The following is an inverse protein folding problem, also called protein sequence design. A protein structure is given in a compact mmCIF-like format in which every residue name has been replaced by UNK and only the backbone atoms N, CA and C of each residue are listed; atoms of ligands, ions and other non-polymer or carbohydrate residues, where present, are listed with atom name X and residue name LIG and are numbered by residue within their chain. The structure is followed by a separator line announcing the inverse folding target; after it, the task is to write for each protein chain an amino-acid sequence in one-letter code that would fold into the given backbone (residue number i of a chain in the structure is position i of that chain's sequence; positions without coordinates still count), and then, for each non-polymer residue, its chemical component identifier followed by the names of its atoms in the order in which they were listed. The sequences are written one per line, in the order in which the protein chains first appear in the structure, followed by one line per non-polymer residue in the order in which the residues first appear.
data_IF_718902641422
#
_entry.id   IF_718902641422
#
_cell.length_a   1.000
_cell.length_b   1.000
_cell.length_c   1.000
_cell.angle_alpha   90.00
_cell.angle_beta   90.00
_cell.angle_gamma   90.00
#
_symmetry.space_group_name_H-M   'P 1'
#
loop_
_entity.id
_entity.type
_entity.pdbx_description
1 polymer ?
#
# COMPACT_ATOMS: atom_id res chain seq x y z
N UNK A 1 -9.51 -13.37 13.59
CA UNK A 1 -9.97 -12.38 12.00
C UNK A 1 -9.80 -10.69 12.45
N UNK A 2 -9.03 -10.18 11.80
CA UNK A 2 -8.66 -8.90 12.45
C UNK A 2 -9.76 -7.98 10.99
N UNK A 3 -10.93 -7.21 11.12
CA UNK A 3 -11.92 -6.20 10.53
C UNK A 3 -11.07 -5.83 9.86
N UNK A 4 -10.22 -5.61 8.72
CA UNK A 4 -9.71 -4.01 8.25
C UNK A 4 -11.03 -3.00 7.73
N UNK A 5 -11.11 -2.35 8.27
CA UNK A 5 -11.63 -0.66 7.79
C UNK A 5 -12.16 -0.51 6.70
N UNK A 6 -13.33 0.16 6.05
CA UNK A 6 -13.43 -0.03 4.35
C UNK A 6 -14.16 -0.98 3.76
N UNK A 7 -14.26 -0.65 2.23
CA UNK A 7 -14.64 -1.64 1.20
C UNK A 7 -14.10 -3.23 1.65
N UNK A 8 -14.91 -4.14 1.24
CA UNK A 8 -14.22 -5.04 0.49
C UNK A 8 -12.76 -5.43 -0.69
N UNK A 9 -11.74 -5.79 0.03
CA UNK A 9 -10.48 -6.13 -0.66
C UNK A 9 -10.79 -6.63 -1.88
N UNK A 10 -10.28 -6.39 -2.92
CA UNK A 10 -10.90 -7.71 -4.37
C UNK A 10 -9.85 -8.44 -4.25
N UNK A 11 -10.48 -9.61 -5.13
CA UNK A 11 -9.22 -11.07 -4.49
C UNK A 11 -8.34 -10.67 -5.03
N UNK A 12 -8.52 -9.88 -6.30
CA UNK A 12 -6.86 -9.81 -7.27
C UNK A 12 -5.36 -8.79 -6.67
N UNK A 13 -6.08 -8.26 -5.27
CA UNK A 13 -4.98 -7.46 -4.69
C UNK A 13 -4.28 -8.32 -3.26
N UNK A 14 -4.81 -9.78 -3.41
CA UNK A 14 -3.92 -10.65 -2.65
C UNK A 14 -3.42 -9.90 -1.51
N UNK A 15 -4.46 -9.64 -0.77
CA UNK A 15 -3.43 -8.94 0.99
C UNK A 15 -3.16 -9.94 1.89
N UNK A 16 -2.19 -10.00 2.28
CA UNK A 16 -1.64 -10.50 3.54
C UNK A 16 -1.52 -9.81 4.78
N UNK A 17 -2.32 -9.88 5.77
CA UNK A 17 -2.11 -9.49 6.87
C UNK A 17 -0.90 -9.64 7.69
N UNK A 18 -0.86 -8.33 8.65
CA UNK A 18 0.41 -8.67 9.18
C UNK A 18 1.97 -8.42 8.18
N UNK A 19 1.67 -7.82 7.20
CA UNK A 19 2.95 -7.84 6.15
C UNK A 19 3.63 -6.72 5.98
N UNK A 20 4.62 -6.62 5.68
CA UNK A 20 4.85 -5.53 5.17
C UNK A 20 5.94 -6.45 4.27
N UNK A 21 6.50 -5.70 2.46
CA UNK A 21 6.75 -6.15 1.76
C UNK A 21 7.82 -4.79 1.30
N UNK A 22 8.97 -5.61 1.33
CA UNK A 22 10.11 -4.76 0.94
C UNK A 22 9.76 -4.59 -1.02
N UNK A 23 10.72 -3.39 -1.07
CA UNK A 23 10.38 -3.07 -3.05
C UNK A 23 10.71 -1.34 -3.16
N UNK A 24 11.06 -0.98 -4.51
CA UNK A 24 11.11 -0.01 -5.39
C UNK A 24 10.08 1.02 -5.03
N UNK A 25 10.08 2.23 -3.83
CA UNK A 25 8.88 2.87 -3.81
C UNK A 25 8.51 3.41 -5.36
N UNK A 26 7.27 3.15 -5.90
CA UNK A 26 6.92 3.76 -7.04
C UNK A 26 6.31 5.22 -6.86
N UNK A 27 5.06 4.98 -4.83
CA UNK A 27 4.80 5.79 -5.07
C UNK A 27 4.70 6.05 -3.04
N UNK A 28 5.55 7.06 -2.59
CA UNK A 28 6.10 6.88 -1.12
C UNK A 28 4.53 6.93 -0.25
N UNK A 29 4.70 6.11 0.42
CA UNK A 29 3.25 6.16 1.63
C UNK A 29 3.26 7.23 2.55
N UNK A 30 4.91 8.00 3.16
CA UNK A 30 4.71 9.11 4.00
C UNK A 30 3.72 10.47 3.49
N UNK A 31 3.55 10.60 2.26
CA UNK A 31 2.66 11.64 1.68
C UNK A 31 1.88 11.17 0.93
N UNK A 32 1.17 9.45 0.93
CA UNK A 32 0.50 9.10 -0.16
C UNK A 32 -0.65 8.37 0.59
N UNK A 33 -1.63 9.15 1.78
CA UNK A 33 -2.67 8.45 2.34
C UNK A 33 -3.89 8.22 1.58
N UNK A 34 -4.51 6.79 2.37
CA UNK A 34 -5.89 6.17 1.61
C UNK A 34 -6.92 5.65 2.82
N UNK A 35 -7.93 6.05 2.18
CA UNK A 35 -8.77 5.41 3.86
C UNK A 35 -8.87 4.14 3.83
N UNK A 36 -8.52 3.31 3.39
CA UNK A 36 -8.61 1.68 3.30
C UNK A 36 -7.52 0.78 1.99
N UNK A 37 -7.58 -0.26 2.88
CA UNK A 37 -6.40 -1.33 1.82
C UNK A 37 -6.80 -1.71 0.41
N UNK A 38 -8.38 -1.96 0.60
CA UNK A 38 -8.55 -1.73 -0.79
C UNK A 38 -8.94 -0.43 -2.06
N UNK A 39 -8.39 0.67 -1.22
CA UNK A 39 -7.77 1.73 -2.10
C UNK A 39 -6.76 1.90 -2.40
N UNK A 40 -5.90 1.39 -1.53
CA UNK A 40 -4.63 1.58 -1.88
C UNK A 40 -3.79 0.65 -2.89
N UNK A 41 -4.21 -0.85 -2.95
CA UNK A 41 -4.56 -1.66 -4.03
C UNK A 41 -5.27 -1.04 -5.19
N UNK A 42 -5.80 -0.56 -5.19
CA UNK A 42 -6.69 -0.04 -6.00
C UNK A 42 -5.76 1.15 -6.88
N UNK A 43 -5.20 2.06 -6.20
CA UNK A 43 -4.13 2.92 -6.18
C UNK A 43 -2.92 2.19 -7.46
N UNK A 44 -2.52 0.67 -6.69
CA UNK A 44 -1.24 0.39 -7.25
C UNK A 44 -1.67 0.38 -8.45
N UNK A 45 -3.04 -0.81 -8.67
CA UNK A 45 -3.79 -0.97 -9.95
C UNK A 45 -3.60 -0.01 -10.95
N UNK A 46 -3.83 1.70 -10.69
CA UNK A 46 -3.98 2.70 -11.42
C UNK A 46 -2.46 3.20 -11.67
N UNK A 47 -1.89 2.80 -11.12
CA UNK A 47 -0.17 3.26 -11.43
C UNK A 47 -0.20 2.78 -11.95
N UNK A 48 0.20 1.25 -12.43
CA UNK A 48 0.44 0.10 -13.15
C UNK A 48 0.01 0.39 -14.93
N UNK A 49 -1.43 0.81 -14.83
CA UNK A 49 -2.18 1.24 -16.07
C UNK A 49 -1.52 2.39 -16.54
N UNK A 50 -0.71 3.78 -15.38
CA UNK A 50 -0.73 4.41 -15.91
C UNK A 50 0.81 4.31 -16.40
N UNK A 51 1.34 3.92 -16.13
CA UNK A 51 3.02 3.50 -16.48
C UNK A 51 3.81 3.30 -17.44
N UNK A 52 4.38 4.82 -18.03
CA UNK A 52 4.66 4.42 -19.13
C UNK A 52 5.79 3.10 -19.68
N UNK A 53 6.36 3.65 -20.76
CA UNK A 53 7.63 2.75 -20.93
C UNK A 53 8.74 3.08 -20.79
N UNK A 54 9.11 2.43 -20.01
CA UNK A 54 10.64 3.16 -18.88
C UNK A 54 10.59 3.31 -17.35
N UNK A 55 9.10 3.37 -17.18
CA UNK A 55 8.81 3.60 -16.23
C UNK A 55 8.15 2.43 -14.95
N UNK A 56 9.18 2.63 -14.15
CA UNK A 56 8.41 1.33 -12.60
C UNK A 56 6.78 1.35 -12.28
N UNK A 57 6.41 -0.19 -12.68
CA UNK A 57 5.16 -0.30 -12.86
C UNK A 57 5.03 -0.45 -10.77
N UNK A 58 3.84 -0.67 -10.29
CA UNK A 58 3.53 -1.01 -8.95
C UNK A 58 3.24 -2.71 -8.99
N UNK A 59 3.28 -3.30 -8.64
CA UNK A 59 3.72 -4.79 -8.65
C UNK A 59 2.81 -5.53 -7.20
N UNK A 60 3.51 -4.20 -5.88
CA UNK A 60 2.88 -4.65 -4.82
C UNK A 60 2.64 -3.47 -4.11
N UNK A 61 1.78 -3.50 -2.98
CA UNK A 61 0.97 -2.73 -1.75
C UNK A 61 1.48 -2.90 -0.69
N UNK A 62 1.67 -2.09 -0.11
CA UNK A 62 1.31 -2.18 1.49
C UNK A 62 0.85 -1.09 2.25
N UNK A 63 -0.09 -1.04 3.20
CA UNK A 63 -0.98 -0.36 3.42
C UNK A 63 -0.56 -0.34 5.19
N UNK A 64 -0.82 1.05 6.09
CA UNK A 64 -1.11 0.91 7.06
C UNK A 64 -2.24 1.17 8.02
N UNK A 65 -3.68 -0.20 8.33
CA UNK A 65 -4.58 0.24 8.97
C UNK A 65 -4.88 0.79 10.79
N UNK A 66 -3.57 0.60 11.01
CA UNK A 66 -3.75 1.21 12.42
C UNK A 66 -3.30 2.34 12.77
N UNK A 67 -4.34 3.19 13.70
CA UNK A 67 -4.10 4.28 14.31
C UNK A 67 -3.16 4.92 15.22
N UNK A 68 -2.02 3.86 15.36
CA UNK A 68 -1.05 4.02 16.51
C UNK A 68 0.37 4.25 15.29
N UNK A 69 0.08 3.87 14.19
CA UNK A 69 1.45 3.65 12.82
C UNK A 69 1.45 2.61 12.95
N UNK A 70 2.30 1.90 11.79
CA UNK A 70 2.80 0.70 11.63
C UNK A 70 4.41 0.59 11.95
N UNK A 71 5.20 -0.36 12.16
CA UNK A 71 5.83 -0.76 11.73
C UNK A 71 7.12 -1.13 11.05
N UNK A 72 8.34 -0.64 10.57
CA UNK A 72 8.70 -1.00 9.25
C UNK A 72 10.14 -1.24 9.38
N UNK A 73 11.56 -2.26 9.04
CA UNK A 73 12.74 -1.79 9.65
C UNK A 73 13.45 -0.71 8.97
N UNK A 74 12.69 0.30 8.80
CA UNK A 74 13.63 1.46 8.58
C UNK A 74 13.61 2.55 8.90
N UNK A 75 14.20 3.94 8.28
CA UNK A 75 14.61 5.51 9.39
C UNK A 75 12.93 5.98 9.60
N UNK A 76 12.23 5.27 8.84
CA UNK A 76 10.68 6.29 9.11
C UNK A 76 9.84 5.88 10.14
N UNK A 77 8.71 6.84 10.32
CA UNK A 77 7.94 6.61 11.72
C UNK A 77 6.74 6.60 10.38
N UNK A 78 5.91 5.38 10.37
CA UNK A 78 5.04 5.34 9.79
C UNK A 78 3.51 5.11 10.26
N UNK A 79 2.78 6.24 9.51
CA UNK A 79 1.61 6.73 10.23
C UNK A 79 0.42 5.95 9.78
N UNK A 80 -0.82 6.25 10.33
CA UNK A 80 -2.23 5.62 9.60
C UNK A 80 -2.32 5.96 8.44
N UNK A 81 -2.93 5.44 7.65
CA UNK A 81 -3.28 5.29 6.29
C UNK A 81 -2.26 5.41 5.26
N UNK A 82 -1.08 5.42 6.01
CA UNK A 82 -0.10 5.18 4.76
C UNK A 82 0.08 4.03 3.55
N UNK A 83 -0.34 4.65 2.45
CA UNK A 83 -0.43 3.66 0.95
C UNK A 83 1.03 3.69 0.27
N UNK A 84 1.72 2.62 0.66
CA UNK A 84 3.22 2.67 -0.36
C UNK A 84 2.74 1.70 -1.38
N UNK A 85 3.15 2.20 -2.86
CA UNK A 85 3.27 1.59 -4.27
C UNK A 85 4.65 1.00 -4.38
N UNK A 86 4.52 -0.05 -4.66
CA UNK A 86 5.81 -0.68 -4.74
C UNK A 86 6.06 -1.77 -6.12
N UNK A 87 7.33 -1.26 -6.69
CA UNK A 87 8.02 -2.63 -7.52
C UNK A 87 8.73 -3.52 -7.64
#
# INVERSE_FOLDING_TARGET
NQIIPGRPIPPECHAEQHTDYDGAAVRWGLTHHKESAADCCQACLDQAKRAKPGEMKCNIWVYCPSEAGCYSPDIYEHKHQECWLKQ
#
